data_IF_071075067684
#
_entry.id   IF_071075067684
#
_cell.length_a   1.000
_cell.length_b   1.000
_cell.length_c   1.000
_cell.angle_alpha   90.00
_cell.angle_beta   90.00
_cell.angle_gamma   90.00
#
_symmetry.space_group_name_H-M   'P 1'
#
loop_
_entity.id
_entity.type
_entity.pdbx_description
1 polymer ?
#
# COMPACT_ATOMS: atom_id res chain seq x y z
N UNK A 1 14.43 -5.50 20.77
CA UNK A 1 15.11 -5.00 19.63
C UNK A 1 15.64 -5.97 18.92
N UNK A 2 16.14 -7.11 19.31
CA UNK A 2 16.91 -8.45 18.85
C UNK A 2 16.60 -8.71 17.98
N UNK A 3 14.71 -9.05 17.77
CA UNK A 3 14.08 -10.19 16.73
C UNK A 3 14.02 -9.18 15.22
N UNK A 4 14.22 -7.92 15.45
CA UNK A 4 13.96 -7.12 14.61
C UNK A 4 14.97 -7.35 13.33
N UNK A 5 16.71 -7.46 14.48
CA UNK A 5 17.83 -7.22 13.69
C UNK A 5 18.18 -8.40 12.93
N UNK A 6 17.32 -9.40 13.20
CA UNK A 6 17.91 -10.95 12.96
C UNK A 6 16.07 -11.21 12.14
N UNK A 7 15.48 -10.61 11.86
CA UNK A 7 14.29 -11.19 11.10
C UNK A 7 14.15 -12.50 10.20
N UNK A 8 15.24 -12.47 9.16
CA UNK A 8 15.62 -13.17 7.70
C UNK A 8 16.13 -14.25 8.35
N UNK A 9 16.95 -14.17 9.67
CA UNK A 9 17.21 -15.60 9.92
C UNK A 9 16.12 -16.05 10.67
N UNK A 10 15.87 -15.88 11.29
CA UNK A 10 14.61 -16.67 11.88
C UNK A 10 13.23 -16.74 10.89
N UNK A 11 13.42 -15.94 10.10
CA UNK A 11 12.21 -17.02 8.63
C UNK A 11 12.76 -17.24 7.49
N UNK A 12 13.59 -17.68 7.84
CA UNK A 12 14.65 -18.56 7.41
C UNK A 12 14.55 -20.16 8.10
N UNK A 13 14.77 -19.98 9.40
CA UNK A 13 15.11 -21.09 10.61
C UNK A 13 13.76 -22.14 10.84
N UNK A 14 12.05 -20.80 10.70
CA UNK A 14 11.04 -21.15 10.70
C UNK A 14 10.59 -22.18 9.49
N UNK A 15 10.88 -21.78 8.37
CA UNK A 15 10.38 -22.44 7.16
C UNK A 15 11.71 -23.82 7.22
N UNK A 16 12.94 -23.89 7.79
CA UNK A 16 13.65 -25.42 7.31
C UNK A 16 13.21 -26.07 8.49
N UNK A 17 12.58 -25.63 9.30
CA UNK A 17 12.36 -26.56 10.68
C UNK A 17 11.04 -27.04 11.34
N UNK A 18 10.10 -25.82 10.11
CA UNK A 18 8.93 -25.82 10.57
C UNK A 18 8.46 -25.42 11.63
N UNK A 19 9.21 -24.41 12.45
CA UNK A 19 8.24 -24.03 13.66
C UNK A 19 8.47 -23.01 13.85
N UNK A 20 7.36 -22.78 14.62
CA UNK A 20 7.11 -21.61 14.94
C UNK A 20 7.65 -20.46 16.06
N UNK A 21 8.19 -19.38 15.67
CA UNK A 21 9.22 -18.87 16.55
C UNK A 21 7.75 -17.52 17.05
N UNK A 22 7.88 -17.49 18.82
CA UNK A 22 6.82 -16.33 19.02
C UNK A 22 8.07 -15.19 19.11
N UNK A 23 7.89 -14.30 18.84
CA UNK A 23 7.98 -12.90 19.16
C UNK A 23 7.69 -12.03 20.57
N UNK A 24 8.52 -11.95 21.53
CA UNK A 24 7.97 -11.09 22.94
C UNK A 24 8.25 -9.73 22.79
N UNK A 25 8.16 -8.85 23.66
CA UNK A 25 8.49 -7.71 24.29
C UNK A 25 7.84 -7.49 25.82
N UNK A 26 9.05 -7.22 26.64
CA UNK A 26 8.21 -7.39 28.11
C UNK A 26 7.77 -8.33 28.72
N UNK A 27 8.05 -9.81 28.13
CA UNK A 27 7.33 -11.33 28.29
C UNK A 27 6.59 -11.30 28.01
N UNK A 28 5.39 -10.54 27.15
CA UNK A 28 4.22 -10.23 26.63
C UNK A 28 4.12 -10.84 24.80
N UNK A 29 3.31 -11.98 24.33
CA UNK A 29 3.75 -12.19 23.15
C UNK A 29 3.23 -10.96 22.05
N UNK A 30 4.12 -10.71 21.30
CA UNK A 30 3.94 -9.88 20.32
C UNK A 30 3.24 -9.85 18.68
N UNK A 31 4.36 -10.94 18.38
CA UNK A 31 4.37 -11.61 17.34
C UNK A 31 4.58 -12.82 17.34
N UNK A 32 4.15 -13.82 16.22
CA UNK A 32 5.08 -15.27 15.57
C UNK A 32 5.24 -14.85 14.21
N UNK A 33 6.51 -15.47 14.30
CA UNK A 33 7.34 -16.00 12.77
C UNK A 33 7.04 -17.81 12.62
N UNK A 34 5.97 -17.97 11.68
CA UNK A 34 5.32 -19.40 11.00
C UNK A 34 6.14 -19.83 9.92
N UNK A 35 5.78 -21.05 9.45
CA UNK A 35 6.28 -21.34 8.04
C UNK A 35 4.81 -21.30 7.69
N UNK A 36 4.78 -21.24 5.92
CA UNK A 36 3.64 -20.54 5.44
C UNK A 36 2.57 -21.55 5.58
N UNK A 37 3.04 -22.90 5.60
CA UNK A 37 1.62 -24.24 5.37
C UNK A 37 1.58 -24.40 7.11
N UNK A 38 2.36 -23.60 8.11
CA UNK A 38 1.73 -24.05 9.56
C UNK A 38 0.57 -22.88 10.14
N UNK A 39 0.41 -21.73 9.20
CA UNK A 39 -1.31 -21.71 9.76
C UNK A 39 -2.20 -21.87 9.33
N UNK A 40 -2.92 -22.84 10.00
CA UNK A 40 -4.09 -22.84 9.57
C UNK A 40 -5.26 -21.88 10.08
N UNK A 41 -5.53 -20.91 9.11
CA UNK A 41 -6.96 -20.19 9.98
C UNK A 41 -7.90 -21.03 10.74
N UNK A 42 -7.81 -20.42 11.88
CA UNK A 42 -8.56 -21.01 13.06
C UNK A 42 -10.08 -20.33 12.30
N UNK A 43 -11.05 -21.06 11.97
CA UNK A 43 -12.07 -20.36 11.58
C UNK A 43 -12.79 -19.46 12.88
N UNK A 44 -12.91 -20.02 13.63
CA UNK A 44 -13.63 -19.78 15.13
C UNK A 44 -13.10 -18.74 16.20
N UNK A 45 -11.82 -18.15 16.10
CA UNK A 45 -11.49 -17.32 16.92
C UNK A 45 -11.81 -16.00 16.24
N UNK A 46 -12.81 -15.04 16.79
CA UNK A 46 -12.84 -13.57 16.43
C UNK A 46 -11.83 -13.18 17.32
N UNK A 47 -11.12 -12.62 17.02
CA UNK A 47 -9.80 -11.70 16.83
C UNK A 47 -10.44 -10.31 16.87
N UNK A 48 -10.59 -9.79 17.95
CA UNK A 48 -11.00 -8.81 18.65
C UNK A 48 -10.08 -7.43 17.94
N UNK A 49 -9.15 -7.83 17.68
CA UNK A 49 -7.66 -6.87 17.43
C UNK A 49 -8.03 -7.35 15.45
N UNK A 50 -8.38 -8.23 15.38
CA UNK A 50 -8.34 -7.80 13.83
C UNK A 50 -9.68 -6.98 13.11
N UNK A 51 -10.98 -6.97 13.74
CA UNK A 51 -11.65 -6.42 13.84
C UNK A 51 -11.49 -4.59 13.88
N UNK A 52 -10.93 -4.39 15.32
CA UNK A 52 -9.83 -3.30 14.91
C UNK A 52 -8.97 -2.59 13.93
N UNK A 53 -8.13 -3.38 13.38
CA UNK A 53 -7.63 -3.60 12.35
C UNK A 53 -8.43 -3.28 11.07
N UNK A 54 -9.21 -4.07 10.87
CA UNK A 54 -10.28 -3.74 9.17
C UNK A 54 -10.89 -2.21 9.68
N UNK A 55 -11.32 -1.96 10.46
CA UNK A 55 -12.13 -0.63 10.84
C UNK A 55 -10.92 0.89 10.44
N UNK A 56 -9.69 0.07 11.05
CA UNK A 56 -8.37 1.45 10.87
C UNK A 56 -8.11 1.44 9.51
N UNK A 57 -8.44 0.16 8.46
CA UNK A 57 -7.75 0.10 7.12
C UNK A 57 -8.94 0.96 6.73
N UNK A 58 -10.18 0.62 6.75
CA UNK A 58 -11.06 1.18 5.96
C UNK A 58 -11.77 2.80 6.37
N UNK A 59 -11.30 3.17 7.81
CA UNK A 59 -11.02 4.64 7.96
C UNK A 59 -10.03 5.36 7.60
N UNK A 60 -8.66 4.54 6.91
CA UNK A 60 -7.68 4.97 5.84
C UNK A 60 -7.77 5.38 4.52
N UNK A 61 -8.65 4.41 4.25
CA UNK A 61 -9.47 4.51 2.81
C UNK A 61 -9.97 5.67 2.55
N UNK A 62 -11.47 5.73 3.34
CA UNK A 62 -12.43 6.47 3.25
C UNK A 62 -11.72 8.27 3.48
N UNK A 63 -10.27 8.20 3.87
CA UNK A 63 -9.72 9.43 4.23
C UNK A 63 -8.87 9.85 3.03
N UNK A 64 -8.31 8.67 2.43
CA UNK A 64 -7.25 8.64 1.44
C UNK A 64 -8.13 8.95 -0.27
N UNK A 65 -9.84 8.48 -0.15
CA UNK A 65 -10.82 8.70 -0.71
C UNK A 65 -10.73 9.98 -0.91
N UNK A 66 -11.02 10.80 0.53
CA UNK A 66 -11.73 11.97 0.62
C UNK A 66 -10.52 12.86 0.20
N UNK A 67 -9.32 12.55 0.31
CA UNK A 67 -8.48 13.44 0.08
C UNK A 67 -7.75 13.61 -1.27
N UNK A 68 -9.04 12.26 -2.35
CA UNK A 68 -8.34 12.01 -3.22
C UNK A 68 -9.67 12.42 -4.62
N UNK A 69 -10.73 12.80 -3.87
CA UNK A 69 -11.83 13.47 -4.33
C UNK A 69 -11.51 14.56 -5.58
N UNK A 70 -10.91 15.56 -5.26
CA UNK A 70 -10.32 16.55 -5.89
C UNK A 70 -9.15 16.63 -6.66
N UNK A 71 -8.14 15.11 -6.87
CA UNK A 71 -7.00 15.39 -7.64
C UNK A 71 -7.34 15.13 -8.91
N UNK A 72 -8.16 14.03 -9.38
CA UNK A 72 -8.22 14.10 -11.06
C UNK A 72 -8.56 15.24 -11.45
N UNK A 73 -9.74 15.71 -11.40
CA UNK A 73 -10.09 17.31 -11.56
C UNK A 73 -9.02 18.05 -11.31
N UNK A 74 -8.30 18.45 -10.05
CA UNK A 74 -7.20 19.54 -10.37
C UNK A 74 -5.91 19.01 -11.33
N UNK A 75 -5.81 17.53 -11.85
CA UNK A 75 -4.67 17.12 -12.57
C UNK A 75 -5.38 17.56 -13.75
N UNK A 76 -6.45 17.57 -13.85
CA UNK A 76 -7.08 17.97 -15.83
C UNK A 76 -7.28 19.42 -15.18
N UNK A 77 -7.65 20.21 -14.77
CA UNK A 77 -7.39 21.64 -14.63
C UNK A 77 -5.86 22.11 -14.43
N UNK A 78 -5.29 21.26 -13.87
CA UNK A 78 -3.51 21.91 -13.76
C UNK A 78 -2.96 21.74 -15.69
N UNK A 79 -3.70 20.63 -16.19
CA UNK A 79 -2.94 20.19 -17.87
C UNK A 79 -3.78 21.64 -18.42
N UNK A 80 -4.68 21.81 -18.62
CA UNK A 80 -5.74 22.66 -18.57
C UNK A 80 -4.68 23.80 -18.94
N UNK A 81 -4.79 24.28 -18.01
CA UNK A 81 -4.22 25.67 -17.14
C UNK A 81 -2.46 25.36 -17.92
N UNK A 82 -1.88 24.04 -18.83
CA UNK A 82 -0.63 24.39 -18.70
C UNK A 82 -0.69 24.20 -20.32
N UNK A 83 -1.89 23.63 -21.22
CA UNK A 83 -2.50 23.97 -22.32
C UNK A 83 -2.42 25.05 -23.20
N UNK A 84 -3.12 26.08 -22.03
CA UNK A 84 -3.26 27.60 -22.51
C UNK A 84 -1.80 28.14 -22.47
N UNK A 85 -0.86 28.12 -21.46
CA UNK A 85 0.38 28.86 -21.39
C UNK A 85 1.18 28.46 -22.52
N UNK A 86 1.68 27.15 -22.79
CA UNK A 86 2.53 26.43 -24.00
C UNK A 86 1.76 25.39 -24.83
N UNK A 87 0.97 26.27 -25.95
CA UNK A 87 0.15 24.90 -26.68
C UNK A 87 1.70 24.15 -27.32
N UNK A 88 0.50 23.30 -27.65
CA UNK A 88 1.68 21.79 -28.25
C UNK A 88 3.17 22.18 -29.15
N UNK A 89 3.62 22.01 -29.38
CA UNK A 89 5.08 22.26 -30.41
C UNK A 89 5.47 23.32 -29.64
N UNK A 90 5.17 24.43 -29.15
CA UNK A 90 5.93 26.24 -28.36
C UNK A 90 6.95 25.36 -27.22
N UNK A 91 6.98 24.26 -26.71
CA UNK A 91 8.04 24.23 -25.25
C UNK A 91 7.93 22.67 -25.40
N UNK A 92 9.34 22.13 -25.53
CA UNK A 92 9.89 20.81 -25.89
C UNK A 92 9.72 19.69 -24.74
N UNK A 93 10.25 20.82 -23.67
CA UNK A 93 10.08 20.09 -22.24
C UNK A 93 8.62 19.88 -22.00
N UNK A 94 7.51 20.44 -22.15
CA UNK A 94 6.31 20.20 -22.01
C UNK A 94 5.79 19.10 -22.91
N UNK A 95 6.39 19.53 -24.19
CA UNK A 95 5.42 18.04 -25.27
C UNK A 95 6.80 17.05 -24.18
N UNK A 96 7.28 16.69 -24.16
CA UNK A 96 8.18 15.74 -23.30
C UNK A 96 7.46 15.27 -21.86
N UNK A 97 6.99 15.97 -21.65
CA UNK A 97 5.61 15.62 -19.93
C UNK A 97 4.62 15.18 -20.67
N UNK A 98 4.03 16.34 -21.74
CA UNK A 98 2.66 15.31 -22.16
C UNK A 98 3.01 13.60 -22.61
N UNK A 99 4.10 13.26 -23.24
CA UNK A 99 4.70 11.94 -23.69
C UNK A 99 4.66 10.81 -22.46
N UNK A 100 5.12 11.51 -21.73
CA UNK A 100 5.45 11.19 -20.38
C UNK A 100 4.08 10.32 -19.92
N UNK A 101 3.11 11.17 -19.91
CA UNK A 101 2.07 11.62 -19.24
C UNK A 101 0.66 10.74 -19.66
N UNK A 102 0.72 10.03 -21.05
CA UNK A 102 -0.03 10.18 -22.23
C UNK A 102 -0.87 9.19 -21.90
N UNK A 103 -0.44 8.28 -21.27
CA UNK A 103 -1.34 7.15 -19.82
C UNK A 103 -2.06 7.82 -18.96
N UNK A 104 -1.82 8.64 -17.93
CA UNK A 104 -2.88 9.20 -17.20
C UNK A 104 -3.96 10.13 -18.01
N UNK A 105 -3.61 10.69 -19.14
CA UNK A 105 -4.17 11.94 -20.29
C UNK A 105 -5.79 10.81 -20.75
N UNK A 106 -5.52 9.40 -20.78
CA UNK A 106 -6.17 8.45 -21.29
C UNK A 106 -7.22 7.94 -20.19
N UNK A 107 -8.48 9.01 -20.12
CA UNK A 107 -9.82 8.20 -19.17
C UNK A 107 -9.70 6.73 -20.06
N UNK A 108 -9.32 5.83 -18.51
CA UNK A 108 -9.85 4.08 -19.02
C UNK A 108 -11.08 4.24 -19.24
N UNK A 109 -11.23 3.37 -20.27
CA UNK A 109 -13.00 2.56 -20.66
C UNK A 109 -13.64 2.55 -19.46
N UNK A 110 -14.19 3.35 -18.94
CA UNK A 110 -15.57 3.19 -18.45
C UNK A 110 -16.19 2.04 -19.21
N UNK A 111 -16.20 0.36 -18.55
CA UNK A 111 -17.05 -0.06 -18.69
C UNK A 111 -18.23 -0.25 -17.16
#
# INVERSE_FOLDING_TARGET
MEARTRFVQLARLAGLTNQTTVVTEDGRPLAAIAPIGAIRPDPERPNPAAAGWIRRIDKLRAEFRRQHVGLEQALEDAWRELDRMSPPGTDKQVDALRTAHADIRRPGPTG
#
